data_IF_417691542102
#
_entry.id   IF_417691542102
#
_cell.length_a   1.000
_cell.length_b   1.000
_cell.length_c   1.000
_cell.angle_alpha   90.00
_cell.angle_beta   90.00
_cell.angle_gamma   90.00
#
_symmetry.space_group_name_H-M   'P 1'
#
loop_
_entity.id
_entity.type
_entity.pdbx_description
1 polymer ?
2 non-polymer ?
3 non-polymer ?
4 water ?
#
# COMPACT_ATOMS: atom_id res chain seq x y z
N UNK A 9 -17.16 -5.63 13.95
CA UNK A 9 -16.36 -6.73 13.35
C UNK A 9 -15.54 -6.38 12.10
N UNK A 10 -16.01 -5.43 11.30
CA UNK A 10 -15.33 -5.09 10.06
C UNK A 10 -15.39 -6.32 9.16
N UNK A 11 -15.70 -7.48 9.74
CA UNK A 11 -15.76 -8.73 8.99
C UNK A 11 -17.18 -9.24 8.70
N UNK A 12 -18.17 -8.36 8.73
CA UNK A 12 -19.54 -8.76 8.44
C UNK A 12 -19.64 -9.48 7.11
N UNK A 13 -18.93 -8.94 6.13
CA UNK A 13 -18.87 -9.52 4.80
C UNK A 13 -17.39 -9.64 4.50
N UNK A 14 -17.03 -10.54 3.60
CA UNK A 14 -15.63 -10.67 3.24
C UNK A 14 -15.35 -9.59 2.22
N UNK A 15 -14.27 -8.85 2.47
CA UNK A 15 -13.85 -7.73 1.64
C UNK A 15 -13.80 -8.02 0.16
N UNK A 16 -14.53 -7.30 -0.63
CA UNK A 16 -14.34 -7.62 -2.01
C UNK A 16 -13.56 -6.44 -2.60
N UNK A 17 -12.26 -6.64 -2.60
CA UNK A 17 -11.29 -5.66 -3.07
C UNK A 17 -11.59 -5.02 -4.42
N UNK A 18 -12.01 -5.81 -5.41
CA UNK A 18 -12.30 -5.22 -6.71
C UNK A 18 -13.24 -4.07 -6.54
N UNK A 19 -14.05 -4.13 -5.49
CA UNK A 19 -15.00 -3.07 -5.26
C UNK A 19 -14.66 -2.24 -4.04
N UNK A 20 -13.37 -2.12 -3.75
CA UNK A 20 -12.94 -1.34 -2.60
C UNK A 20 -11.77 -0.45 -3.00
N UNK A 21 -11.67 0.72 -2.38
CA UNK A 21 -10.54 1.59 -2.66
C UNK A 21 -9.70 1.57 -1.39
N UNK A 22 -8.39 1.46 -1.55
CA UNK A 22 -7.50 1.42 -0.40
C UNK A 22 -6.69 2.70 -0.27
N UNK A 23 -6.57 3.18 0.96
CA UNK A 23 -5.79 4.37 1.23
C UNK A 23 -4.68 3.96 2.18
N UNK A 24 -3.44 4.06 1.71
CA UNK A 24 -2.31 3.69 2.53
C UNK A 24 -1.78 4.88 3.31
N UNK A 25 -1.61 4.70 4.61
CA UNK A 25 -1.10 5.76 5.47
C UNK A 25 0.21 5.34 6.13
N UNK A 26 1.26 6.10 5.90
CA UNK A 26 2.55 5.77 6.50
C UNK A 26 2.66 6.37 7.90
N UNK A 27 3.00 5.51 8.87
CA UNK A 27 3.12 5.93 10.27
C UNK A 27 4.42 5.43 10.91
N UNK A 28 4.78 6.00 12.06
CA UNK A 28 6.00 5.63 12.78
C UNK A 28 5.82 4.52 13.81
N UNK A 29 4.62 4.40 14.36
CA UNK A 29 4.31 3.40 15.38
C UNK A 29 2.96 2.80 15.04
N UNK A 30 2.96 1.63 14.42
CA UNK A 30 1.72 1.01 14.01
C UNK A 30 0.78 0.61 15.16
N UNK A 31 1.33 0.19 16.30
CA UNK A 31 0.47 -0.17 17.44
C UNK A 31 -0.31 1.05 17.92
N UNK A 32 0.39 2.17 18.03
CA UNK A 32 -0.22 3.42 18.48
C UNK A 32 -1.28 3.92 17.50
N UNK A 33 -0.91 4.04 16.23
CA UNK A 33 -1.84 4.52 15.22
C UNK A 33 -3.04 3.60 15.02
N UNK A 34 -2.79 2.30 15.05
CA UNK A 34 -3.86 1.35 14.87
C UNK A 34 -4.83 1.40 16.06
N UNK A 35 -4.34 1.76 17.25
CA UNK A 35 -5.24 1.87 18.40
C UNK A 35 -6.09 3.12 18.23
N UNK A 36 -5.45 4.19 17.76
CA UNK A 36 -6.13 5.45 17.51
C UNK A 36 -7.26 5.26 16.50
N UNK A 37 -6.97 4.52 15.43
CA UNK A 37 -7.96 4.25 14.38
C UNK A 37 -9.10 3.35 14.87
N UNK A 38 -8.76 2.37 15.70
CA UNK A 38 -9.77 1.45 16.23
C UNK A 38 -10.71 2.23 17.14
N UNK A 39 -10.14 3.15 17.91
CA UNK A 39 -10.92 3.96 18.83
C UNK A 39 -11.82 4.93 18.07
N UNK A 40 -11.25 5.67 17.13
CA UNK A 40 -12.04 6.63 16.37
C UNK A 40 -13.25 6.01 15.67
N UNK A 41 -13.03 4.90 14.97
CA UNK A 41 -14.11 4.25 14.24
C UNK A 41 -14.93 3.26 15.08
N UNK A 42 -14.58 3.14 16.36
CA UNK A 42 -15.30 2.23 17.24
C UNK A 42 -15.30 0.82 16.71
N UNK A 43 -14.13 0.36 16.30
CA UNK A 43 -14.01 -0.98 15.74
C UNK A 43 -13.05 -1.83 16.52
N UNK A 44 -13.24 -3.13 16.38
CA UNK A 44 -12.35 -4.05 17.02
C UNK A 44 -11.02 -3.91 16.30
N UNK A 45 -10.01 -3.80 17.12
CA UNK A 45 -8.63 -3.65 16.72
C UNK A 45 -8.11 -4.73 15.77
N UNK A 46 -7.46 -4.33 14.66
CA UNK A 46 -6.94 -5.36 13.76
C UNK A 46 -5.53 -5.78 14.19
N UNK A 47 -5.07 -6.92 13.69
CA UNK A 47 -3.73 -7.40 14.02
C UNK A 47 -2.78 -6.91 12.93
N UNK A 48 -1.53 -6.63 13.28
CA UNK A 48 -0.57 -6.18 12.28
C UNK A 48 0.37 -7.32 11.92
N UNK A 49 1.10 -7.15 10.82
CA UNK A 49 2.03 -8.19 10.38
C UNK A 49 3.11 -7.61 9.48
N UNK A 50 4.22 -8.33 9.40
CA UNK A 50 5.36 -7.92 8.58
C UNK A 50 5.16 -8.38 7.14
N UNK A 51 5.49 -7.51 6.18
CA UNK A 51 5.38 -7.90 4.77
C UNK A 51 6.49 -8.92 4.51
N UNK A 52 6.38 -9.64 3.40
CA UNK A 52 7.33 -10.70 3.03
C UNK A 52 8.77 -10.26 2.87
N UNK A 53 9.72 -11.19 3.08
CA UNK A 53 11.09 -10.78 2.87
C UNK A 53 11.32 -10.72 1.37
N UNK A 54 12.37 -10.02 0.98
CA UNK A 54 12.71 -9.84 -0.42
C UNK A 54 12.68 -11.12 -1.26
N UNK A 55 12.96 -12.27 -0.65
CA UNK A 55 12.97 -13.51 -1.42
C UNK A 55 11.59 -13.89 -1.94
N UNK A 56 10.54 -13.35 -1.34
CA UNK A 56 9.18 -13.60 -1.81
C UNK A 56 8.65 -12.32 -2.46
N UNK A 57 9.02 -11.19 -1.88
CA UNK A 57 8.56 -9.88 -2.36
C UNK A 57 9.21 -9.40 -3.66
N UNK A 58 10.50 -9.67 -3.85
CA UNK A 58 11.21 -9.25 -5.06
C UNK A 58 11.10 -7.74 -5.29
N UNK A 59 10.96 -7.00 -4.19
CA UNK A 59 10.81 -5.55 -4.23
C UNK A 59 11.87 -4.79 -5.03
N UNK A 60 11.40 -3.95 -5.95
CA UNK A 60 12.27 -3.12 -6.77
C UNK A 60 11.83 -1.66 -6.65
N UNK A 61 12.71 -0.83 -6.09
CA UNK A 61 12.46 0.60 -5.87
C UNK A 61 13.38 1.44 -6.76
N UNK A 62 12.78 2.24 -7.64
CA UNK A 62 13.52 3.06 -8.59
C UNK A 62 14.50 2.18 -9.37
N UNK A 63 14.02 1.00 -9.77
CA UNK A 63 14.81 0.04 -10.54
C UNK A 63 15.78 -0.86 -9.80
N UNK A 64 16.00 -0.54 -8.53
CA UNK A 64 16.94 -1.21 -7.64
C UNK A 64 16.32 -2.22 -6.65
N UNK A 65 16.95 -3.40 -6.43
CA UNK A 65 16.29 -4.29 -5.47
C UNK A 65 16.46 -3.74 -4.05
N UNK A 66 15.50 -4.02 -3.18
CA UNK A 66 15.58 -3.57 -1.80
C UNK A 66 15.03 -4.63 -0.86
N UNK A 67 15.68 -4.77 0.29
CA UNK A 67 15.27 -5.75 1.29
C UNK A 67 14.12 -5.17 2.14
N UNK A 68 13.67 -3.97 1.78
CA UNK A 68 12.59 -3.29 2.50
C UNK A 68 11.36 -4.13 2.85
N UNK A 69 10.93 -4.00 4.11
CA UNK A 69 9.74 -4.68 4.62
C UNK A 69 9.03 -3.65 5.49
N UNK A 70 7.74 -3.85 5.75
CA UNK A 70 7.00 -2.90 6.58
C UNK A 70 5.95 -3.63 7.39
N UNK A 71 5.55 -3.04 8.52
CA UNK A 71 4.50 -3.63 9.35
C UNK A 71 3.19 -3.08 8.76
N UNK A 72 2.20 -3.94 8.53
CA UNK A 72 0.92 -3.49 7.97
C UNK A 72 -0.26 -3.88 8.84
N UNK A 73 -1.30 -3.05 8.80
CA UNK A 73 -2.54 -3.28 9.54
C UNK A 73 -3.68 -2.74 8.67
N UNK A 74 -4.78 -3.48 8.57
CA UNK A 74 -5.91 -3.07 7.74
C UNK A 74 -7.21 -2.84 8.50
N UNK A 75 -8.00 -1.89 7.99
CA UNK A 75 -9.31 -1.59 8.55
C UNK A 75 -10.28 -1.62 7.38
N UNK A 76 -11.42 -2.28 7.55
CA UNK A 76 -12.43 -2.34 6.49
C UNK A 76 -13.59 -1.49 6.96
N UNK A 77 -13.86 -0.41 6.22
CA UNK A 77 -14.93 0.51 6.56
C UNK A 77 -15.80 0.73 5.33
N UNK A 78 -16.68 -0.22 5.07
CA UNK A 78 -17.55 -0.12 3.92
C UNK A 78 -16.75 -0.16 2.64
N UNK A 79 -16.90 0.85 1.77
CA UNK A 79 -16.19 0.93 0.49
C UNK A 79 -14.70 1.24 0.64
N UNK A 80 -14.27 1.49 1.87
CA UNK A 80 -12.88 1.84 2.13
C UNK A 80 -12.04 0.86 2.94
N UNK A 81 -10.81 0.63 2.48
CA UNK A 81 -9.88 -0.19 3.23
C UNK A 81 -8.75 0.76 3.60
N UNK A 82 -8.56 0.97 4.89
CA UNK A 82 -7.49 1.85 5.33
C UNK A 82 -6.30 0.99 5.72
N UNK A 83 -5.16 1.27 5.12
CA UNK A 83 -3.94 0.51 5.40
C UNK A 83 -2.88 1.35 6.11
N UNK A 84 -2.45 0.90 7.29
CA UNK A 84 -1.40 1.59 8.03
C UNK A 84 -0.09 0.92 7.65
N UNK A 85 0.95 1.73 7.43
CA UNK A 85 2.26 1.24 7.01
C UNK A 85 3.43 1.77 7.84
N UNK A 86 4.15 0.88 8.50
CA UNK A 86 5.32 1.27 9.29
C UNK A 86 6.50 0.56 8.62
N UNK A 87 7.25 1.28 7.77
CA UNK A 87 8.39 0.73 7.05
C UNK A 87 9.65 0.58 7.90
N UNK A 88 10.55 -0.30 7.49
CA UNK A 88 11.81 -0.47 8.20
C UNK A 88 12.69 0.66 7.66
N UNK A 89 13.99 0.61 7.90
CA UNK A 89 14.87 1.69 7.43
C UNK A 89 15.51 1.47 6.06
N UNK A 90 15.21 0.34 5.43
CA UNK A 90 15.73 0.07 4.10
C UNK A 90 15.07 1.05 3.13
N UNK A 91 15.61 1.17 1.91
CA UNK A 91 15.06 2.07 0.89
C UNK A 91 13.71 1.59 0.35
N UNK A 92 12.74 2.49 0.26
CA UNK A 92 11.42 2.15 -0.26
C UNK A 92 10.61 3.42 -0.48
N UNK A 93 9.49 3.30 -1.17
CA UNK A 93 8.65 4.46 -1.40
C UNK A 93 8.14 4.92 -0.03
N UNK A 94 7.81 3.96 0.84
CA UNK A 94 7.30 4.28 2.17
C UNK A 94 8.30 5.01 3.07
N UNK A 95 9.53 4.49 3.15
CA UNK A 95 10.55 5.12 3.98
C UNK A 95 10.88 6.50 3.43
N UNK A 96 11.00 6.59 2.12
CA UNK A 96 11.30 7.87 1.49
C UNK A 96 10.20 8.86 1.87
N UNK A 97 8.94 8.41 1.82
CA UNK A 97 7.79 9.25 2.17
C UNK A 97 7.85 9.70 3.62
N UNK A 98 8.07 8.74 4.51
CA UNK A 98 8.12 9.00 5.94
C UNK A 98 9.20 10.02 6.32
N UNK A 99 10.43 9.74 5.92
CA UNK A 99 11.55 10.63 6.22
C UNK A 99 11.33 12.05 5.78
N UNK A 100 10.88 12.18 4.55
CA UNK A 100 10.69 13.47 3.96
C UNK A 100 9.39 14.21 4.25
N UNK A 101 8.35 13.46 4.58
CA UNK A 101 7.05 14.06 4.79
C UNK A 101 6.45 13.87 6.16
N UNK A 102 6.95 12.88 6.88
CA UNK A 102 6.38 12.59 8.17
C UNK A 102 5.16 11.76 7.86
N UNK A 103 4.48 11.31 8.90
CA UNK A 103 3.30 10.48 8.76
C UNK A 103 2.19 11.14 7.95
N UNK A 104 1.50 10.35 7.14
CA UNK A 104 0.43 10.89 6.32
C UNK A 104 0.03 9.92 5.22
N UNK A 105 -0.95 10.31 4.42
CA UNK A 105 -1.43 9.46 3.34
C UNK A 105 -0.36 9.28 2.27
N UNK A 106 0.01 8.02 2.04
CA UNK A 106 1.03 7.69 1.07
C UNK A 106 0.47 7.37 -0.31
N UNK A 107 -0.68 6.70 -0.36
CA UNK A 107 -1.24 6.34 -1.65
C UNK A 107 -2.72 5.98 -1.65
N UNK A 108 -3.24 5.84 -2.87
CA UNK A 108 -4.61 5.42 -3.11
C UNK A 108 -4.39 4.23 -4.04
N UNK A 109 -4.88 3.05 -3.68
CA UNK A 109 -4.68 1.88 -4.53
C UNK A 109 -5.98 1.33 -5.09
N UNK A 110 -5.91 0.85 -6.34
CA UNK A 110 -7.06 0.27 -7.04
C UNK A 110 -6.69 -1.14 -7.51
N UNK A 111 -7.62 -2.08 -7.40
CA UNK A 111 -7.38 -3.44 -7.87
C UNK A 111 -7.69 -3.46 -9.36
N UNK A 112 -6.83 -4.09 -10.15
CA UNK A 112 -7.08 -4.20 -11.59
C UNK A 112 -7.01 -5.67 -11.98
N UNK A 113 -7.74 -6.03 -13.02
CA UNK A 113 -7.78 -7.40 -13.48
C UNK A 113 -6.50 -7.84 -14.16
N UNK A 114 -5.86 -6.92 -14.88
CA UNK A 114 -4.63 -7.26 -15.59
C UNK A 114 -3.55 -6.21 -15.38
N UNK A 115 -2.61 -6.51 -14.48
CA UNK A 115 -1.53 -5.57 -14.18
C UNK A 115 -0.76 -5.13 -15.42
N UNK A 116 -0.20 -6.09 -16.14
CA UNK A 116 0.58 -5.80 -17.34
C UNK A 116 -0.04 -4.86 -18.35
N UNK A 117 -1.29 -5.10 -18.71
CA UNK A 117 -1.91 -4.25 -19.71
C UNK A 117 -2.24 -2.88 -19.14
N UNK A 118 -2.57 -2.84 -17.86
CA UNK A 118 -2.90 -1.58 -17.22
C UNK A 118 -1.63 -0.74 -17.18
N UNK A 119 -0.52 -1.36 -16.80
CA UNK A 119 0.74 -0.64 -16.74
C UNK A 119 1.10 -0.19 -18.16
N UNK A 120 0.66 -0.95 -19.17
CA UNK A 120 0.93 -0.57 -20.56
C UNK A 120 0.21 0.75 -20.83
N UNK A 121 -1.09 0.78 -20.52
CA UNK A 121 -1.90 1.98 -20.73
C UNK A 121 -1.20 3.19 -20.13
N UNK A 122 -0.77 3.08 -18.88
CA UNK A 122 -0.10 4.19 -18.21
C UNK A 122 1.24 4.55 -18.84
N UNK A 123 1.97 3.57 -19.37
CA UNK A 123 3.24 3.89 -20.03
C UNK A 123 2.91 4.77 -21.24
N UNK A 124 1.87 4.38 -21.97
CA UNK A 124 1.44 5.13 -23.15
C UNK A 124 0.96 6.53 -22.77
N UNK A 125 0.53 6.70 -21.52
CA UNK A 125 0.09 8.01 -21.06
C UNK A 125 1.27 8.78 -20.49
N UNK A 126 2.48 8.23 -20.66
CA UNK A 126 3.68 8.88 -20.19
C UNK A 126 4.05 8.67 -18.73
N UNK A 127 3.56 7.59 -18.13
CA UNK A 127 3.84 7.33 -16.72
C UNK A 127 4.99 6.36 -16.51
N UNK A 128 5.24 6.04 -15.24
CA UNK A 128 6.31 5.12 -14.89
C UNK A 128 6.09 4.46 -13.54
N UNK A 129 6.59 3.23 -13.42
CA UNK A 129 6.49 2.46 -12.19
C UNK A 129 7.66 2.83 -11.28
N UNK A 130 7.37 3.29 -10.07
CA UNK A 130 8.44 3.67 -9.15
C UNK A 130 8.80 2.55 -8.16
N UNK A 131 7.86 1.64 -7.90
CA UNK A 131 8.13 0.49 -7.02
C UNK A 131 7.14 -0.60 -7.34
N UNK A 132 7.63 -1.83 -7.34
CA UNK A 132 6.77 -2.97 -7.63
C UNK A 132 7.28 -4.15 -6.83
N UNK A 133 6.43 -5.15 -6.69
CA UNK A 133 6.82 -6.32 -5.94
C UNK A 133 5.65 -7.25 -5.81
N UNK A 134 5.88 -8.35 -5.10
CA UNK A 134 4.83 -9.33 -4.90
C UNK A 134 4.51 -9.41 -3.43
N UNK A 135 3.35 -9.97 -3.14
CA UNK A 135 2.91 -10.19 -1.78
C UNK A 135 2.11 -11.46 -1.89
N UNK A 136 1.81 -12.09 -0.76
CA UNK A 136 1.06 -13.33 -0.80
C UNK A 136 -0.33 -13.15 -1.40
N UNK A 137 -0.53 -13.75 -2.57
CA UNK A 137 -1.82 -13.65 -3.23
C UNK A 137 -1.90 -12.56 -4.29
N UNK A 138 -0.77 -11.98 -4.66
CA UNK A 138 -0.82 -10.93 -5.67
C UNK A 138 0.44 -10.13 -5.86
N UNK A 139 0.29 -8.98 -6.50
CA UNK A 139 1.42 -8.10 -6.79
C UNK A 139 0.94 -6.66 -6.86
N UNK A 140 1.89 -5.73 -6.88
CA UNK A 140 1.55 -4.32 -6.91
C UNK A 140 2.54 -3.50 -7.71
N UNK A 141 2.14 -2.27 -8.03
CA UNK A 141 2.98 -1.34 -8.76
C UNK A 141 2.58 0.08 -8.42
N UNK A 142 3.53 0.84 -7.90
CA UNK A 142 3.32 2.25 -7.55
C UNK A 142 3.65 3.08 -8.79
N UNK A 143 2.74 3.98 -9.16
CA UNK A 143 2.92 4.82 -10.35
C UNK A 143 3.40 6.22 -9.96
N UNK A 144 4.21 6.83 -10.82
CA UNK A 144 4.77 8.16 -10.56
C UNK A 144 3.78 9.31 -10.81
N UNK A 145 2.65 9.27 -10.11
CA UNK A 145 1.61 10.29 -10.28
C UNK A 145 1.67 11.46 -9.30
N UNK A 146 2.62 11.45 -8.37
CA UNK A 146 2.66 12.52 -7.38
C UNK A 146 2.69 13.95 -7.92
N UNK A 147 3.50 14.22 -8.93
CA UNK A 147 3.53 15.59 -9.43
C UNK A 147 2.24 16.03 -10.13
N UNK A 148 1.64 15.16 -10.94
CA UNK A 148 0.41 15.54 -11.63
C UNK A 148 -0.88 15.40 -10.81
N UNK A 149 -0.98 14.34 -10.01
CA UNK A 149 -2.19 14.10 -9.23
C UNK A 149 -2.14 14.54 -7.78
N UNK A 150 -0.95 14.89 -7.30
CA UNK A 150 -0.78 15.34 -5.93
C UNK A 150 -0.84 14.19 -4.93
N UNK A 151 -0.87 12.96 -5.45
CA UNK A 151 -0.85 11.77 -4.61
C UNK A 151 -0.39 10.60 -5.47
N UNK A 152 0.15 9.59 -4.81
CA UNK A 152 0.66 8.41 -5.49
C UNK A 152 -0.43 7.37 -5.71
N UNK A 153 -0.56 6.91 -6.95
CA UNK A 153 -1.55 5.90 -7.27
C UNK A 153 -0.86 4.55 -7.33
N UNK A 154 -1.49 3.54 -6.75
CA UNK A 154 -0.93 2.21 -6.77
C UNK A 154 -1.91 1.26 -7.44
N UNK A 155 -1.38 0.31 -8.20
CA UNK A 155 -2.21 -0.68 -8.86
C UNK A 155 -1.99 -1.98 -8.11
N UNK A 156 -3.08 -2.71 -7.88
CA UNK A 156 -3.00 -3.98 -7.18
C UNK A 156 -3.61 -5.07 -8.05
N UNK A 157 -2.99 -6.24 -8.04
CA UNK A 157 -3.51 -7.37 -8.79
C UNK A 157 -3.56 -8.56 -7.85
N UNK A 158 -4.75 -9.12 -7.67
CA UNK A 158 -4.91 -10.29 -6.81
C UNK A 158 -5.17 -11.51 -7.70
N UNK A 159 -4.34 -12.54 -7.54
CA UNK A 159 -4.47 -13.75 -8.35
C UNK A 159 -5.69 -14.56 -7.95
X LIG B 1 -1.27 -3.01 -0.90
X LIG B 1 -2.31 -3.66 -0.53
X LIG B 1 -1.28 -1.75 -0.95
X LIG B 1 0.00 -3.75 -1.30
X LIG B 1 1.14 -3.60 -0.28
X LIG B 1 0.71 -4.07 1.04
X LIG B 1 2.30 -4.42 -0.88
X LIG B 1 3.44 -4.95 -0.04
X LIG B 1 4.60 -4.53 -0.20
X LIG B 1 3.25 -5.81 0.81
X LIG B 1 1.58 -2.11 -0.18
X LIG B 1 1.53 -1.51 0.89
X LIG B 1 2.00 -1.47 -1.17
X LIG C 1 -10.49 -9.60 -5.14
X LIG C 1 -10.50 -8.92 -3.85
X LIG C 1 -11.91 -9.77 -5.47
X LIG C 1 -9.79 -8.74 -6.13
X LIG C 1 -9.78 -10.89 -5.01
X LIG D 1 11.34 6.28 12.12
X LIG D 1 12.16 5.73 13.23
X LIG D 1 10.44 5.21 11.62
X LIG D 1 10.56 7.42 12.59
X LIG D 1 12.19 6.82 11.05
#
# INVERSE_FOLDING_TARGET
MSHHHHHHSMSKNILDMRNTVQIGIVVRDIEESLQNYAEFFGVEKPQWFWTDDYSKAHTKFNGRPTKARAKLAFFELGPLQLELIEPDENPSTWREFLDKNGEGIHHIAFVVKDMDRKVEELYRKGMKVIQKGDFEGGRYAYIDTLRALKVMIELLENY
CIT C1 O1 O2 C2 C3 O7 C4 C5 O3 O4 C6 O5 O6
SO4 S O1 O2 O3 O4
SO4 S O1 O2 O3 O4
#
